data_IF_544295289350
#
_entry.id   IF_544295289350
#
_cell.length_a   1.000
_cell.length_b   1.000
_cell.length_c   1.000
_cell.angle_alpha   90.00
_cell.angle_beta   90.00
_cell.angle_gamma   90.00
#
_symmetry.space_group_name_H-M   'P 1'
#
loop_
_entity.id
_entity.type
_entity.pdbx_description
1 polymer ?
#
# COMPACT_ATOMS: atom_id res chain seq x y z
N UNK A 1 1.88 -32.35 8.35
CA UNK A 1 2.93 -32.17 8.49
C UNK A 1 3.34 -31.60 9.56
N UNK A 2 4.44 -32.08 10.54
CA UNK A 2 4.57 -31.68 11.97
C UNK A 2 6.18 -31.07 11.58
N UNK A 3 6.30 -29.43 11.56
CA UNK A 3 7.62 -28.97 11.47
C UNK A 3 8.29 -28.87 13.16
N UNK A 4 9.28 -29.90 12.94
CA UNK A 4 10.19 -29.20 14.10
C UNK A 4 11.42 -28.37 13.80
N UNK A 5 10.37 -27.15 14.46
CA UNK A 5 11.51 -26.21 14.72
C UNK A 5 12.51 -25.98 16.02
N UNK A 6 13.83 -26.65 16.01
CA UNK A 6 14.64 -26.47 17.15
C UNK A 6 15.06 -24.64 17.15
N UNK A 7 14.73 -24.33 18.37
CA UNK A 7 14.70 -22.97 18.95
C UNK A 7 16.27 -23.34 19.29
N UNK A 8 17.43 -22.47 18.97
CA UNK A 8 18.47 -22.11 19.29
C UNK A 8 18.63 -21.04 20.06
N UNK A 9 18.15 -21.09 21.64
CA UNK A 9 18.29 -20.26 22.29
C UNK A 9 20.16 -19.59 22.74
N UNK A 10 20.00 -18.32 22.42
CA UNK A 10 21.43 -18.17 22.52
C UNK A 10 22.40 -17.50 24.15
N UNK A 11 22.01 -17.53 25.07
CA UNK A 11 22.40 -17.83 26.27
C UNK A 11 23.12 -19.34 26.79
N UNK A 12 24.25 -18.56 26.54
CA UNK A 12 25.40 -19.24 26.93
C UNK A 12 25.80 -19.48 27.95
N UNK A 13 25.21 -20.91 28.60
CA UNK A 13 25.30 -21.36 29.56
C UNK A 13 24.50 -23.16 29.82
N UNK A 14 25.02 -23.88 30.16
CA UNK A 14 24.81 -25.50 29.63
C UNK A 14 22.93 -25.50 29.72
N UNK A 15 22.57 -26.52 28.90
CA UNK A 15 21.25 -26.75 28.01
C UNK A 15 20.57 -27.43 29.06
N UNK A 16 19.69 -26.97 30.48
CA UNK A 16 18.87 -27.76 30.77
C UNK A 16 17.68 -27.67 29.85
N UNK A 17 16.56 -28.65 29.21
CA UNK A 17 15.67 -28.67 29.25
C UNK A 17 14.77 -28.79 29.76
N UNK A 18 13.91 -27.32 30.23
CA UNK A 18 12.70 -27.28 30.99
C UNK A 18 11.72 -26.68 29.90
N UNK A 19 10.58 -27.74 29.89
CA UNK A 19 9.66 -27.24 29.59
C UNK A 19 8.82 -26.44 29.96
N UNK A 20 8.88 -24.98 29.72
CA UNK A 20 8.36 -24.03 30.14
C UNK A 20 7.08 -23.39 28.86
N UNK A 21 6.40 -23.29 29.37
CA UNK A 21 5.06 -22.77 28.91
C UNK A 21 5.24 -20.98 29.06
N UNK A 22 5.69 -20.39 28.33
CA UNK A 22 5.34 -19.15 28.46
C UNK A 22 4.56 -18.68 28.26
N UNK A 23 3.55 -18.18 29.60
CA UNK A 23 2.19 -17.70 29.94
C UNK A 23 2.10 -15.99 29.25
N UNK A 24 2.33 -15.97 28.20
CA UNK A 24 2.44 -14.54 27.43
C UNK A 24 1.05 -14.63 26.69
N UNK A 25 -0.24 -14.28 27.73
CA UNK A 25 -1.70 -14.40 27.36
C UNK A 25 -2.38 -13.60 25.98
N UNK A 26 -1.69 -14.50 25.17
CA UNK A 26 -2.12 -14.31 23.82
C UNK A 26 -1.29 -15.22 22.94
N UNK A 27 -1.77 -16.55 22.68
CA UNK A 27 -1.83 -17.03 21.17
C UNK A 27 -1.08 -16.69 19.97
N UNK A 28 0.00 -15.82 20.10
CA UNK A 28 1.09 -15.10 18.61
C UNK A 28 2.45 -15.87 19.01
N UNK A 29 2.71 -16.54 18.39
CA UNK A 29 4.15 -16.92 18.23
C UNK A 29 4.61 -15.92 17.22
N UNK A 30 5.68 -15.18 17.78
CA UNK A 30 6.13 -13.94 17.12
C UNK A 30 7.72 -14.57 17.29
N UNK A 31 8.28 -15.31 16.08
CA UNK A 31 9.60 -15.15 15.94
C UNK A 31 10.60 -13.83 16.09
N UNK A 32 10.79 -13.96 17.65
CA UNK A 32 12.12 -12.82 18.23
C UNK A 32 12.91 -13.04 18.91
N UNK A 33 14.07 -12.74 18.52
CA UNK A 33 15.31 -13.53 18.95
C UNK A 33 15.29 -12.29 20.06
N UNK A 34 14.98 -13.06 21.53
CA UNK A 34 14.97 -12.51 22.85
C UNK A 34 16.08 -12.62 23.30
N UNK A 35 16.81 -11.44 23.57
CA UNK A 35 18.07 -11.53 24.78
C UNK A 35 17.31 -11.30 25.89
N UNK A 36 16.85 -12.51 26.78
CA UNK A 36 16.18 -12.32 28.49
C UNK A 36 17.31 -13.06 29.03
N UNK A 37 17.47 -12.26 29.70
CA UNK A 37 17.78 -12.78 31.47
C UNK A 37 16.70 -13.01 31.87
N UNK A 38 16.28 -14.48 32.21
CA UNK A 38 15.18 -14.77 32.77
C UNK A 38 15.58 -15.21 34.22
N UNK A 39 15.37 -14.57 35.16
CA UNK A 39 15.34 -15.29 36.80
C UNK A 39 13.89 -15.59 36.43
N UNK A 40 14.14 -16.68 37.25
CA UNK A 40 13.04 -17.17 38.07
C UNK A 40 11.54 -17.28 38.07
N UNK A 41 11.07 -15.69 38.73
CA UNK A 41 9.35 -15.37 39.02
C UNK A 41 8.80 -14.71 37.98
N UNK A 42 9.66 -14.05 36.89
CA UNK A 42 8.75 -13.24 35.97
C UNK A 42 9.58 -13.08 35.00
N UNK A 43 9.66 -13.23 33.93
CA UNK A 43 9.74 -13.00 32.54
C UNK A 43 9.57 -11.09 32.41
N UNK A 44 10.81 -10.76 32.57
CA UNK A 44 10.72 -9.26 32.03
C UNK A 44 11.00 -9.02 30.67
N UNK A 45 10.81 -9.77 29.80
CA UNK A 45 11.21 -9.86 28.84
C UNK A 45 10.48 -8.50 28.23
N UNK A 46 11.51 -7.17 28.12
CA UNK A 46 11.20 -6.32 27.38
C UNK A 46 10.92 -6.14 26.08
N UNK A 47 10.13 -6.92 25.67
CA UNK A 47 10.05 -7.06 24.12
C UNK A 47 8.83 -6.16 24.31
N UNK A 48 9.47 -4.67 24.43
CA UNK A 48 8.83 -3.32 23.87
C UNK A 48 8.62 -3.22 22.55
N UNK A 49 7.87 -4.53 21.92
CA UNK A 49 7.10 -4.48 20.71
C UNK A 49 6.84 -2.56 20.26
N UNK A 50 7.58 -1.65 20.11
CA UNK A 50 7.55 -0.64 19.84
C UNK A 50 6.02 -0.38 18.86
N UNK A 51 6.31 -1.33 17.59
CA UNK A 51 5.60 -1.30 16.37
C UNK A 51 4.20 -1.59 17.10
N UNK A 52 3.35 -2.92 17.84
CA UNK A 52 2.57 -3.24 18.65
C UNK A 52 1.67 -2.60 19.53
N UNK A 53 2.26 -1.57 20.14
CA UNK A 53 1.79 -0.86 20.94
C UNK A 53 0.66 0.22 20.27
N UNK A 54 1.28 0.95 19.48
CA UNK A 54 0.70 1.85 18.44
C UNK A 54 -0.34 1.07 17.77
N UNK A 55 -0.59 0.09 17.44
CA UNK A 55 -1.98 -0.49 16.87
C UNK A 55 -3.01 -1.51 17.50
N UNK A 56 -2.87 -0.81 19.27
CA UNK A 56 -3.67 -1.25 19.82
C UNK A 56 -4.31 -0.37 20.51
N UNK A 57 -3.41 0.55 20.98
CA UNK A 57 -3.91 1.64 21.35
C UNK A 57 -5.54 2.42 21.49
N UNK A 58 -6.29 2.02 22.34
CA UNK A 58 -7.70 2.67 21.80
C UNK A 58 -8.22 4.09 21.35
N UNK A 59 -6.93 5.17 21.83
CA UNK A 59 -7.21 6.30 21.80
C UNK A 59 -6.17 7.07 20.46
N UNK A 60 -5.62 6.02 19.82
CA UNK A 60 -5.08 6.49 18.76
C UNK A 60 -5.99 6.76 17.67
N UNK A 61 -6.62 6.35 17.31
CA UNK A 61 -7.86 7.20 16.03
C UNK A 61 -8.59 8.45 17.02
N UNK A 62 -9.13 8.26 17.97
CA UNK A 62 -9.45 8.94 18.74
C UNK A 62 -8.83 10.61 18.59
N UNK A 63 -7.47 10.63 18.86
CA UNK A 63 -6.96 11.89 18.89
C UNK A 63 -6.40 12.03 17.81
N UNK A 64 -6.42 11.02 16.95
CA UNK A 64 -6.09 11.65 14.99
C UNK A 64 -7.56 12.29 15.22
N UNK A 65 -8.51 11.72 15.24
CA UNK A 65 -9.87 12.78 14.95
C UNK A 65 -10.16 13.60 15.45
N UNK A 66 -9.81 13.70 16.98
CA UNK A 66 -10.14 14.90 18.08
C UNK A 66 -9.46 16.22 17.10
N UNK A 67 -8.50 15.68 15.95
CA UNK A 67 -7.81 17.19 15.50
C UNK A 67 -8.55 17.70 13.91
N UNK A 68 -9.75 16.90 13.55
CA UNK A 68 -10.58 17.68 12.67
C UNK A 68 -12.13 17.47 12.88
N UNK A 69 -12.60 18.30 12.27
CA UNK A 69 -14.24 18.41 12.47
C UNK A 69 -14.95 17.46 11.58
N UNK A 70 -14.91 16.00 12.51
CA UNK A 70 -15.57 15.30 11.78
C UNK A 70 -17.44 14.92 11.56
N UNK A 71 -17.96 15.98 12.00
CA UNK A 71 -18.96 16.26 11.78
C UNK A 71 -19.46 17.07 10.41
N UNK A 72 -19.62 16.52 9.48
CA UNK A 72 -19.74 16.90 8.18
C UNK A 72 -20.92 16.85 7.67
N UNK A 73 -21.50 18.02 7.47
CA UNK A 73 -23.58 18.04 6.54
C UNK A 73 -23.38 18.29 5.30
N UNK A 74 -23.58 17.62 4.46
CA UNK A 74 -23.58 17.08 2.92
C UNK A 74 -24.11 18.61 2.19
N UNK A 75 -24.88 19.21 3.23
CA UNK A 75 -25.18 20.76 2.55
C UNK A 75 -24.18 21.24 2.89
N UNK A 76 -23.31 21.55 3.81
CA UNK A 76 -21.66 21.95 4.37
C UNK A 76 -20.83 21.90 2.44
N UNK A 77 -20.11 20.50 2.53
CA UNK A 77 -19.56 20.18 1.63
C UNK A 77 -20.07 20.64 0.34
N UNK A 78 -21.48 20.62 0.03
CA UNK A 78 -22.11 20.59 -1.06
C UNK A 78 -21.61 22.59 -1.49
N UNK A 79 -21.75 23.32 -0.21
CA UNK A 79 -21.74 25.21 -0.44
C UNK A 79 -20.80 24.81 -0.55
N UNK A 80 -19.63 24.49 0.01
CA UNK A 80 -18.05 25.00 -0.10
C UNK A 80 -17.79 24.16 -1.76
N UNK A 81 -17.66 22.93 -1.97
CA UNK A 81 -17.70 22.69 -3.15
C UNK A 81 -18.37 23.52 -4.73
N UNK A 82 -19.24 24.33 -4.00
CA UNK A 82 -20.06 25.17 -5.09
C UNK A 82 -18.97 26.32 -5.19
N UNK A 83 -18.27 27.18 -3.52
CA UNK A 83 -17.87 28.08 -3.50
C UNK A 83 -16.25 27.37 -4.03
N UNK A 84 -15.67 26.39 -4.47
CA UNK A 84 -14.56 26.33 -5.24
C UNK A 84 -14.62 26.26 -6.37
N UNK A 85 -15.35 25.92 -7.17
CA UNK A 85 -15.90 25.69 -8.17
C UNK A 85 -15.95 27.48 -8.84
N UNK A 86 -16.57 27.98 -8.30
CA UNK A 86 -17.14 29.13 -8.36
C UNK A 86 -16.03 30.52 -8.66
N UNK A 87 -15.01 30.13 -7.95
CA UNK A 87 -13.59 30.64 -7.82
C UNK A 87 -12.55 30.12 -8.49
N UNK A 88 -12.74 29.04 -8.80
CA UNK A 88 -11.08 28.43 -9.37
C UNK A 88 -11.50 27.95 -10.60
N UNK A 89 -12.84 27.20 -11.43
CA UNK A 89 -12.53 26.60 -12.07
C UNK A 89 -12.46 27.89 -13.53
N UNK A 90 -13.23 28.91 -13.36
CA UNK A 90 -12.89 30.02 -14.49
C UNK A 90 -11.20 30.25 -14.79
N UNK A 91 -10.68 30.28 -13.55
CA UNK A 91 -8.83 30.31 -14.21
C UNK A 91 -8.45 29.85 -14.60
N UNK A 92 -8.77 27.82 -14.18
CA UNK A 92 -7.93 26.58 -14.43
C UNK A 92 -8.70 26.24 -15.67
N UNK A 93 -9.58 26.19 -16.27
CA UNK A 93 -10.22 25.58 -17.70
C UNK A 93 -9.68 26.28 -18.52
N UNK A 94 -8.25 26.12 -19.07
CA UNK A 94 -7.60 26.67 -19.86
C UNK A 94 -7.02 25.23 -20.60
N UNK A 95 -6.59 25.74 -21.79
CA UNK A 95 -5.84 24.56 -22.63
C UNK A 95 -4.91 23.80 -21.63
N UNK A 96 -4.13 25.16 -21.44
CA UNK A 96 -2.86 24.86 -20.58
C UNK A 96 -2.72 23.49 -19.31
N UNK A 97 -3.69 24.41 -18.73
CA UNK A 97 -4.19 23.19 -17.65
C UNK A 97 -4.38 21.91 -17.53
N UNK A 98 -5.36 21.62 -18.63
CA UNK A 98 -5.94 20.50 -19.29
C UNK A 98 -4.87 19.93 -19.77
N UNK A 99 -3.66 20.26 -20.61
CA UNK A 99 -2.61 19.56 -21.05
C UNK A 99 -1.63 19.52 -19.95
N UNK A 100 -1.44 20.05 -18.77
CA UNK A 100 -0.75 19.78 -17.92
C UNK A 100 -1.24 18.45 -16.98
N UNK A 101 -3.06 18.36 -17.03
CA UNK A 101 -3.91 17.21 -16.03
C UNK A 101 -3.62 16.54 -17.30
N UNK A 102 -3.41 16.24 -18.36
CA UNK A 102 -3.66 15.00 -19.24
C UNK A 102 -2.05 14.38 -18.72
N UNK A 103 -0.97 15.22 -18.80
CA UNK A 103 0.80 14.39 -18.51
C UNK A 103 0.58 13.96 -16.69
N UNK A 104 -0.46 14.66 -16.60
CA UNK A 104 -0.70 13.87 -14.87
C UNK A 104 -0.89 12.50 -14.80
N UNK A 105 -1.67 11.97 -15.57
CA UNK A 105 -2.57 10.68 -15.68
C UNK A 105 -1.94 9.21 -15.55
N UNK A 106 -2.12 8.91 -14.39
CA UNK A 106 -1.73 7.37 -14.17
C UNK A 106 -3.18 6.95 -15.01
N UNK A 107 -2.73 6.22 -16.01
CA UNK A 107 -4.00 5.43 -16.63
C UNK A 107 -3.65 4.01 -16.48
N UNK A 108 -4.62 3.88 -16.21
CA UNK A 108 -4.92 2.41 -15.24
C UNK A 108 -6.18 1.28 -16.22
N UNK A 109 -5.43 0.04 -16.09
CA UNK A 109 -6.63 -0.69 -16.45
C UNK A 109 -6.29 -1.89 -15.30
N UNK A 110 -7.34 -2.62 -14.61
CA UNK A 110 -7.40 -3.19 -13.74
C UNK A 110 -9.24 -4.13 -13.83
N UNK A 111 -8.68 -4.35 -14.85
CA UNK A 111 -9.97 -4.91 -15.03
C UNK A 111 -9.95 -6.68 -14.62
N UNK A 112 -10.58 -7.29 -14.14
CA UNK A 112 -10.44 -8.79 -13.61
C UNK A 112 -10.43 -9.49 -15.51
N UNK A 113 -10.86 -9.02 -16.40
CA UNK A 113 -10.97 -9.79 -17.19
C UNK A 113 -9.22 -9.53 -18.22
N UNK A 114 -8.48 -8.48 -17.43
CA UNK A 114 -7.26 -7.92 -18.48
C UNK A 114 -6.51 -9.24 -18.88
N UNK A 115 -5.88 -9.07 -19.51
CA UNK A 115 -5.35 -10.32 -20.27
C UNK A 115 -3.86 -9.84 -20.97
N UNK A 116 -2.81 -10.65 -21.18
CA UNK A 116 -1.35 -10.39 -21.92
C UNK A 116 -1.68 -9.29 -23.24
N UNK A 117 -2.71 -10.08 -24.15
CA UNK A 117 -2.95 -9.12 -25.23
C UNK A 117 -3.95 -7.64 -25.16
N UNK A 118 -4.59 -7.86 -24.34
CA UNK A 118 -5.29 -6.41 -23.96
C UNK A 118 -4.73 -5.38 -23.50
N UNK A 119 -3.54 -5.83 -22.10
CA UNK A 119 -2.83 -5.11 -22.05
C UNK A 119 -1.72 -4.83 -22.92
N UNK A 120 -1.00 -5.51 -23.98
CA UNK A 120 0.02 -5.21 -25.00
C UNK A 120 -0.84 -3.86 -25.79
N UNK A 121 -2.30 -4.13 -25.94
CA UNK A 121 -2.89 -3.49 -26.94
C UNK A 121 -3.31 -1.89 -26.29
N UNK A 122 -3.09 -2.11 -24.76
CA UNK A 122 -3.60 -0.54 -24.19
C UNK A 122 -2.09 0.08 -24.35
N UNK A 123 -1.22 -0.65 -23.72
CA UNK A 123 0.15 -0.01 -23.58
C UNK A 123 0.53 0.45 -25.40
N UNK A 124 -0.18 0.08 -26.36
CA UNK A 124 0.46 0.30 -28.43
C UNK A 124 0.17 1.88 -28.09
N UNK A 125 -1.21 1.57 -27.52
CA UNK A 125 -2.28 2.91 -27.70
C UNK A 125 -1.53 4.15 -27.12
N UNK A 126 -0.47 4.11 -25.88
CA UNK A 126 0.28 4.69 -25.65
C UNK A 126 1.14 5.57 -26.27
N UNK A 127 1.93 4.12 -26.83
CA UNK A 127 2.76 4.74 -27.89
C UNK A 127 2.35 5.11 -29.19
N UNK A 128 1.43 4.58 -29.91
CA UNK A 128 0.52 5.62 -30.68
C UNK A 128 0.45 6.68 -30.68
N UNK A 129 0.04 7.38 -29.33
CA UNK A 129 -0.01 8.72 -29.12
C UNK A 129 0.93 9.66 -29.37
N UNK A 130 2.21 9.34 -29.51
CA UNK A 130 3.18 10.29 -29.52
C UNK A 130 3.41 10.54 -31.15
N UNK A 131 3.20 9.85 -31.93
CA UNK A 131 2.76 9.82 -33.52
C UNK A 131 2.15 10.71 -33.79
N UNK A 132 1.16 10.36 -33.47
CA UNK A 132 -0.79 11.35 -33.23
C UNK A 132 -0.60 12.29 -32.88
N UNK A 133 0.09 13.18 -32.00
CA UNK A 133 -0.04 14.32 -30.87
C UNK A 133 1.71 14.70 -30.74
N UNK A 134 2.26 15.01 -31.48
CA UNK A 134 3.79 15.32 -31.52
C UNK A 134 3.98 16.52 -30.43
N UNK A 135 2.84 17.21 -30.49
CA UNK A 135 2.65 18.29 -29.33
C UNK A 135 2.37 18.35 -28.47
N UNK A 136 2.29 17.03 -27.79
CA UNK A 136 1.77 16.84 -26.33
C UNK A 136 2.50 16.12 -25.42
N UNK A 137 2.82 16.34 -24.12
CA UNK A 137 2.84 15.35 -23.67
C UNK A 137 1.98 14.00 -23.43
N UNK A 138 3.10 12.94 -23.09
CA UNK A 138 1.78 11.47 -22.68
C UNK A 138 1.87 11.72 -21.43
N UNK A 139 0.87 11.04 -21.31
CA UNK A 139 0.38 10.29 -19.86
C UNK A 139 1.75 10.37 -18.80
N UNK A 140 1.57 10.19 -17.71
CA UNK A 140 2.58 9.88 -16.69
C UNK A 140 2.99 8.88 -16.60
N UNK A 141 2.04 8.07 -16.19
CA UNK A 141 2.53 6.21 -16.39
C UNK A 141 1.12 5.36 -16.83
N UNK A 142 1.38 4.35 -17.09
CA UNK A 142 0.70 3.26 -16.80
C UNK A 142 0.72 2.09 -15.67
N UNK A 143 -0.81 2.34 -15.07
CA UNK A 143 -1.26 1.59 -14.27
C UNK A 143 -1.56 0.26 -14.26
N UNK A 144 -1.25 -1.09 -13.58
CA UNK A 144 -1.61 -2.35 -14.00
C UNK A 144 -1.73 -3.14 -12.71
N UNK A 145 -2.19 -4.18 -13.14
CA UNK A 145 -1.79 -5.66 -12.03
C UNK A 145 -0.36 -6.02 -11.78
N UNK A 146 0.46 -6.55 -11.00
CA UNK A 146 1.92 -7.06 -11.03
C UNK A 146 2.10 -7.80 -11.94
N UNK A 147 1.58 -9.13 -12.24
CA UNK A 147 1.33 -10.11 -13.44
C UNK A 147 1.29 -9.29 -14.92
N UNK A 148 0.72 -8.32 -14.68
CA UNK A 148 0.96 -7.28 -16.05
C UNK A 148 1.72 -6.51 -16.41
N UNK A 149 2.95 -6.14 -15.38
CA UNK A 149 3.91 -5.15 -15.60
C UNK A 149 4.95 -5.28 -16.96
N UNK A 150 5.09 -6.68 -16.63
CA UNK A 150 6.08 -6.92 -17.46
C UNK A 150 5.49 -6.78 -18.91
N UNK A 151 4.72 -7.14 -19.34
CA UNK A 151 4.04 -6.94 -20.54
C UNK A 151 4.31 -5.48 -21.11
N UNK A 152 3.75 -4.70 -19.88
CA UNK A 152 3.44 -3.09 -20.19
C UNK A 152 5.48 -2.75 -20.56
N UNK A 153 6.59 -3.56 -19.82
CA UNK A 153 7.66 -3.07 -19.61
C UNK A 153 7.65 -3.58 -21.37
N UNK A 154 7.88 -4.55 -21.65
CA UNK A 154 8.29 -5.28 -23.09
C UNK A 154 7.67 -4.43 -24.51
N UNK A 155 6.24 -3.79 -24.11
CA UNK A 155 5.72 -3.19 -25.25
C UNK A 155 5.43 -1.74 -25.25
N UNK A 156 6.09 -1.35 -24.16
CA UNK A 156 5.89 0.47 -23.83
C UNK A 156 7.53 0.87 -25.17
N UNK A 157 7.20 1.50 -25.65
CA UNK A 157 8.30 2.36 -26.59
C UNK A 157 8.58 4.01 -25.92
N UNK A 158 7.26 4.38 -25.52
CA UNK A 158 7.01 6.25 -25.42
C UNK A 158 8.00 6.67 -24.41
N UNK A 159 8.56 7.43 -24.08
CA UNK A 159 9.71 8.22 -23.82
C UNK A 159 8.88 8.83 -22.83
N UNK A 160 9.35 9.03 -21.43
CA UNK A 160 8.92 9.18 -20.18
C UNK A 160 7.36 9.22 -19.78
N UNK A 161 7.07 8.14 -19.88
CA UNK A 161 5.91 6.88 -18.93
C UNK A 161 6.53 6.50 -18.47
N UNK A 162 6.02 6.24 -17.11
CA UNK A 162 6.38 5.35 -16.47
C UNK A 162 5.61 3.61 -16.10
N UNK A 163 6.08 3.32 -15.69
CA UNK A 163 4.68 1.71 -15.11
C UNK A 163 4.57 1.77 -13.69
N UNK A 164 3.38 1.55 -13.37
CA UNK A 164 3.04 1.70 -12.01
C UNK A 164 2.29 0.34 -11.83
N UNK A 165 2.71 -0.24 -10.65
CA UNK A 165 2.24 -1.48 -10.25
C UNK A 165 1.11 -1.41 -8.95
N UNK A 166 -0.54 -1.72 -8.91
CA UNK A 166 -1.01 -1.67 -8.01
C UNK A 166 -0.18 -3.08 -6.47
N UNK A 167 -0.49 -2.85 -5.46
CA UNK A 167 -0.01 -3.52 -4.64
C UNK A 167 -1.35 -4.36 -2.95
N UNK A 168 -1.05 -5.35 -2.52
CA UNK A 168 -1.77 -4.99 -1.36
C UNK A 168 -3.63 -5.68 -1.84
N UNK A 169 -3.42 -6.49 -2.78
CA UNK A 169 -4.43 -6.70 -3.15
C UNK A 169 -5.73 -5.62 -3.67
N UNK A 170 -4.99 -4.40 -4.11
CA UNK A 170 -5.89 -3.55 -4.66
C UNK A 170 -6.91 -3.78 -5.91
N UNK A 171 -7.92 -3.10 -6.50
CA UNK A 171 -8.43 -2.55 -5.83
C UNK A 171 -9.04 -3.06 -4.33
N UNK A 172 -9.60 -3.63 -4.62
CA UNK A 172 -10.28 -4.65 -3.92
C UNK A 172 -9.95 -4.78 -2.33
N UNK A 173 -9.03 -5.26 -2.26
CA UNK A 173 -7.95 -5.48 -0.62
C UNK A 173 -8.47 -6.04 -0.24
N UNK A 174 -9.37 -7.43 -0.25
CA UNK A 174 -10.51 -8.56 0.42
C UNK A 174 -9.70 -9.95 0.59
N UNK A 175 -8.43 -10.03 1.39
CA UNK A 175 -7.42 -10.92 1.07
C UNK A 175 -6.75 -10.92 2.75
N UNK A 176 -6.31 -12.44 2.85
CA UNK A 176 -5.57 -12.40 3.73
C UNK A 176 -4.17 -11.23 4.07
N UNK A 177 -3.76 -11.12 5.09
CA UNK A 177 -2.62 -10.35 5.46
C UNK A 177 -1.32 -10.85 4.82
N UNK A 178 -0.80 -12.02 4.69
CA UNK A 178 -0.10 -13.02 4.21
C UNK A 178 0.30 -12.71 2.37
N UNK A 179 -0.70 -12.92 1.91
CA UNK A 179 -0.93 -12.69 1.00
C UNK A 179 -0.81 -11.27 0.03
N UNK A 180 -1.36 -10.03 1.07
CA UNK A 180 -0.56 -8.63 0.92
C UNK A 180 0.60 -7.93 1.18
N UNK A 181 1.63 -8.71 2.03
CA UNK A 181 2.74 -9.09 1.99
C UNK A 181 4.02 -9.66 1.25
N UNK A 182 3.01 -10.68 0.85
CA UNK A 182 4.28 -11.39 -0.02
C UNK A 182 3.96 -10.56 -1.44
#
# INVERSE_FOLDING_TARGET
MKYNHEHECGCGGEHHHHDHECNCGNEHHHEHECECNCDDDACDCGCEDEDTENLHQPDKYNEALSKYNTVLKDEEVAAQTAHIIEKYVKENDTVEVKKFLFHCIDLTTLKCTDSEPSVMKFTQHVNDFVDAYPELDNVAAICVYPNMAEIVNDTLEADNVKIACVSGGFPSSQTFTEVKVA
#
